data_IF_614889427338
#
_entry.id   IF_614889427338
#
_cell.length_a   1.000
_cell.length_b   1.000
_cell.length_c   1.000
_cell.angle_alpha   90.00
_cell.angle_beta   90.00
_cell.angle_gamma   90.00
#
_symmetry.space_group_name_H-M   'P 1'
#
loop_
_entity.id
_entity.type
_entity.pdbx_description
1 polymer ?
#
# COMPACT_ATOMS: atom_id res chain seq x y z
N UNK A 1 -10.70 12.55 -3.57
CA UNK A 1 -9.69 11.72 -3.30
C UNK A 1 -9.35 10.45 -3.72
N UNK A 2 -10.88 9.70 -2.83
CA UNK A 2 -10.35 8.38 -3.08
C UNK A 2 -10.71 7.32 -3.86
N UNK A 3 -11.83 7.82 -4.72
CA UNK A 3 -11.55 7.48 -6.38
C UNK A 3 -10.10 7.61 -6.74
N UNK A 4 -9.11 8.09 -6.63
CA UNK A 4 -8.30 8.22 -7.03
C UNK A 4 -7.46 7.09 -6.59
N UNK A 5 -7.12 7.06 -5.05
CA UNK A 5 -6.53 5.72 -4.08
C UNK A 5 -7.25 4.68 -4.88
N UNK A 6 -8.62 4.55 -5.16
CA UNK A 6 -8.80 3.03 -5.49
C UNK A 6 -8.46 2.30 -6.79
N UNK A 7 -8.18 3.78 -7.82
CA UNK A 7 -7.49 3.41 -9.01
C UNK A 7 -5.98 2.94 -9.07
N UNK A 8 -5.80 4.10 -7.93
CA UNK A 8 -3.99 3.53 -7.90
C UNK A 8 -4.22 2.54 -7.67
N UNK A 9 -4.54 1.93 -6.69
CA UNK A 9 -4.10 0.67 -5.59
C UNK A 9 -4.67 -0.56 -7.24
N UNK A 10 -5.82 -0.56 -7.71
CA UNK A 10 -6.43 -0.84 -8.98
C UNK A 10 -5.07 -1.33 -10.01
N UNK A 11 -4.26 -0.17 -10.08
CA UNK A 11 -2.74 -0.44 -11.29
C UNK A 11 -1.69 -0.77 -10.89
N UNK A 12 -1.84 -0.37 -9.32
CA UNK A 12 -0.62 -1.33 -8.72
C UNK A 12 -0.71 -2.95 -8.85
N UNK A 13 -1.80 -3.40 -8.36
CA UNK A 13 -2.41 -4.49 -8.48
C UNK A 13 -2.24 -5.69 -9.93
N UNK A 14 -2.62 -4.42 -11.23
CA UNK A 14 -2.81 -5.06 -12.36
C UNK A 14 -1.09 -5.48 -12.93
N UNK A 15 -0.05 -4.16 -12.01
CA UNK A 15 1.30 -4.39 -12.52
C UNK A 15 2.15 -5.30 -11.51
N UNK A 16 1.73 -6.30 -10.99
CA UNK A 16 1.90 -7.61 -10.48
C UNK A 16 2.40 -8.24 -11.45
N UNK A 17 3.37 -8.77 -11.48
CA UNK A 17 3.64 -9.98 -12.77
C UNK A 17 3.50 -11.42 -11.77
N UNK A 18 3.13 -11.94 -11.57
CA UNK A 18 3.29 -13.55 -10.67
C UNK A 18 4.28 -14.60 -10.83
N UNK A 19 4.54 -14.29 -12.40
CA UNK A 19 5.95 -15.04 -12.88
C UNK A 19 6.54 -14.43 -12.17
N UNK A 20 7.75 -13.53 -12.61
CA UNK A 20 8.36 -12.87 -11.63
C UNK A 20 8.85 -13.08 -10.09
N UNK A 21 7.37 -12.70 -9.62
CA UNK A 21 7.25 -13.12 -8.33
C UNK A 21 7.47 -14.30 -7.96
N UNK A 22 7.13 -15.57 -9.12
CA UNK A 22 7.64 -16.94 -7.99
C UNK A 22 9.37 -17.43 -8.54
N UNK A 23 9.75 -16.43 -9.75
CA UNK A 23 11.00 -16.79 -9.86
C UNK A 23 11.99 -16.00 -9.12
N UNK A 24 11.20 -14.67 -8.40
CA UNK A 24 12.09 -13.94 -7.45
C UNK A 24 11.85 -14.38 -5.90
N UNK A 25 11.21 -15.39 -5.46
CA UNK A 25 10.85 -15.40 -4.55
C UNK A 25 11.33 -15.65 -3.08
N UNK A 26 12.51 -16.28 -3.38
CA UNK A 26 13.19 -16.15 -1.84
C UNK A 26 14.04 -14.93 -1.81
N UNK A 27 14.35 -13.88 -2.70
CA UNK A 27 14.60 -12.66 -2.41
C UNK A 27 13.80 -11.85 -1.73
N UNK A 28 12.16 -12.20 -2.59
CA UNK A 28 11.50 -11.06 -2.31
C UNK A 28 10.95 -11.37 -0.68
N UNK A 29 10.69 -12.28 -0.03
CA UNK A 29 10.13 -13.14 1.06
C UNK A 29 11.37 -12.80 1.68
N UNK A 30 12.60 -13.44 1.33
CA UNK A 30 13.85 -13.35 2.79
C UNK A 30 13.72 -11.65 2.55
N UNK A 31 14.41 -10.70 1.78
CA UNK A 31 14.76 -9.47 2.02
C UNK A 31 13.21 -8.92 2.54
N UNK A 32 12.33 -8.62 1.48
CA UNK A 32 11.35 -8.16 2.05
C UNK A 32 10.24 -8.32 3.25
N UNK A 33 10.35 -9.40 3.46
CA UNK A 33 9.35 -9.85 4.94
C UNK A 33 10.33 -9.33 5.99
N UNK A 34 11.99 -10.04 5.89
CA UNK A 34 12.69 -9.09 6.68
C UNK A 34 12.64 -7.47 7.32
N UNK A 35 12.37 -6.89 6.11
CA UNK A 35 12.62 -5.78 6.32
C UNK A 35 11.46 -4.97 6.95
N UNK A 36 9.91 -5.79 6.71
CA UNK A 36 8.92 -5.57 7.15
C UNK A 36 8.82 -5.71 8.51
N UNK A 37 9.24 -6.80 8.74
CA UNK A 37 9.02 -7.20 10.24
C UNK A 37 10.14 -6.56 11.55
N UNK A 38 11.29 -6.44 10.90
CA UNK A 38 12.09 -5.99 11.73
C UNK A 38 12.28 -4.42 11.45
N UNK A 39 11.15 -3.67 10.93
CA UNK A 39 11.43 -2.12 10.81
C UNK A 39 9.68 -2.00 11.39
N UNK A 40 9.00 -2.79 11.54
CA UNK A 40 7.58 -2.68 12.04
C UNK A 40 8.08 -2.61 13.86
N UNK A 41 8.90 -3.84 13.93
CA UNK A 41 8.90 -4.21 15.45
C UNK A 41 10.11 -2.99 16.17
N UNK A 42 10.96 -2.67 15.27
CA UNK A 42 11.71 -1.25 15.39
C UNK A 42 11.06 0.03 15.93
N UNK A 43 10.31 -0.04 14.73
CA UNK A 43 9.49 1.61 15.24
C UNK A 43 8.57 1.09 16.42
N UNK A 44 7.51 -0.05 16.55
CA UNK A 44 6.65 -0.48 17.48
C UNK A 44 6.72 0.36 18.73
N UNK A 45 8.63 -0.76 19.11
CA UNK A 45 9.28 -0.92 20.02
C UNK A 45 9.17 0.33 20.83
N UNK A 46 9.62 1.61 19.82
CA UNK A 46 10.43 2.80 19.96
C UNK A 46 9.58 3.59 19.97
N UNK A 47 7.56 3.63 19.54
CA UNK A 47 6.41 4.26 19.97
C UNK A 47 5.77 3.80 21.00
N UNK A 48 6.02 2.37 21.95
CA UNK A 48 5.70 1.85 22.80
C UNK A 48 6.64 2.88 23.85
N UNK A 49 7.76 2.99 24.36
CA UNK A 49 8.70 3.22 24.85
C UNK A 49 8.55 5.01 24.95
N UNK A 50 8.35 4.83 23.77
CA UNK A 50 7.77 6.88 24.06
C UNK A 50 6.38 7.26 24.47
N UNK A 51 5.41 5.98 24.96
CA UNK A 51 3.96 5.97 25.54
C UNK A 51 3.22 5.83 24.82
N UNK A 52 3.31 5.83 23.57
CA UNK A 52 2.31 5.92 22.57
C UNK A 52 1.43 4.63 23.27
N UNK A 53 0.05 5.08 22.99
CA UNK A 53 -1.31 3.55 22.82
C UNK A 53 -0.78 2.69 21.66
N UNK A 54 -0.16 1.27 22.37
CA UNK A 54 -0.33 -0.30 21.48
C UNK A 54 -0.65 -0.11 20.07
N UNK A 55 -2.13 0.56 20.06
CA UNK A 55 -2.89 0.22 18.91
C UNK A 55 -2.47 1.20 17.86
N UNK A 56 -2.25 2.92 18.33
CA UNK A 56 -1.46 3.83 17.51
C UNK A 56 -0.14 3.13 17.57
N UNK A 57 0.64 3.06 18.44
CA UNK A 57 2.13 2.52 17.80
C UNK A 57 2.16 1.86 16.86
N UNK A 58 1.02 0.67 16.75
CA UNK A 58 1.62 -0.80 16.06
C UNK A 58 0.89 -0.26 14.51
N UNK A 59 -0.18 0.52 14.54
CA UNK A 59 -0.65 1.12 13.23
C UNK A 59 1.00 2.21 12.55
N UNK A 60 0.75 2.95 13.38
CA UNK A 60 2.23 4.06 12.37
C UNK A 60 3.26 3.11 12.59
N UNK A 61 3.90 2.03 13.34
CA UNK A 61 4.60 1.22 12.81
C UNK A 61 4.50 0.24 11.06
N UNK A 62 3.35 -0.10 11.13
CA UNK A 62 2.83 -0.61 10.14
C UNK A 62 2.83 0.51 8.99
N UNK A 63 2.12 1.68 9.01
CA UNK A 63 2.34 2.48 7.87
C UNK A 63 3.47 3.21 7.53
N UNK A 64 4.86 3.12 8.21
CA UNK A 64 6.08 3.80 8.17
C UNK A 64 7.20 2.42 7.87
N UNK A 65 6.62 1.48 7.81
CA UNK A 65 7.72 0.45 7.26
C UNK A 65 7.53 0.37 6.04
N UNK A 66 6.56 0.58 4.77
CA UNK A 66 5.76 0.51 3.74
C UNK A 66 7.45 1.86 3.04
N UNK A 67 7.70 1.65 1.87
CA UNK A 67 8.39 2.68 1.14
C UNK A 67 7.70 3.03 -0.31
N UNK A 68 8.09 4.34 -0.67
CA UNK A 68 7.34 4.66 -2.58
C UNK A 68 8.03 3.99 -3.32
N UNK A 69 7.29 3.11 -3.95
CA UNK A 69 7.56 2.39 -5.18
C UNK A 69 7.71 3.27 -6.25
N UNK A 70 6.93 4.01 -6.61
CA UNK A 70 7.15 5.01 -7.59
C UNK A 70 8.15 6.01 -7.61
N UNK A 71 8.83 6.61 -6.46
CA UNK A 71 9.77 7.40 -6.52
C UNK A 71 11.56 6.81 -6.39
N UNK A 72 11.26 5.61 -5.74
CA UNK A 72 12.57 4.39 -5.61
C UNK A 72 12.93 3.49 -7.52
N UNK A 73 12.02 3.39 -7.64
CA UNK A 73 12.05 2.90 -9.31
C UNK A 73 12.20 3.71 -10.78
N UNK A 74 11.46 5.19 -10.19
CA UNK A 74 11.68 6.22 -11.36
C UNK A 74 13.37 6.54 -11.14
N UNK A 75 13.78 6.45 -9.72
CA UNK A 75 14.93 7.08 -9.30
C UNK A 75 16.09 6.22 -9.95
N UNK A 76 15.73 4.67 -9.82
CA UNK A 76 16.76 3.73 -9.79
C UNK A 76 16.63 3.79 -11.76
N UNK A 77 15.72 3.87 -12.24
CA UNK A 77 15.69 3.84 -13.75
C UNK A 77 16.19 5.18 -14.85
N UNK A 78 16.03 6.28 -13.96
CA UNK A 78 16.51 8.01 -14.29
C UNK A 78 18.37 7.52 -14.16
N UNK A 79 18.57 6.82 -12.90
CA UNK A 79 19.98 7.02 -12.79
C UNK A 79 20.83 5.55 -13.57
N UNK A 80 19.66 4.80 -14.19
CA UNK A 80 20.22 3.68 -15.02
C UNK A 80 21.27 2.13 -14.50
N UNK A 81 20.46 2.56 -12.51
CA UNK A 81 20.85 1.78 -11.97
C UNK A 81 20.02 0.00 -11.61
N UNK A 82 18.74 0.28 -12.10
CA UNK A 82 17.67 -0.63 -11.91
C UNK A 82 18.43 -2.17 -12.41
N UNK A 83 19.49 -2.19 -13.27
CA UNK A 83 19.94 -3.96 -13.62
C UNK A 83 20.89 -4.29 -12.51
N UNK A 84 21.20 -3.45 -11.43
CA UNK A 84 22.21 -3.59 -10.59
C UNK A 84 21.71 -4.16 -9.27
N UNK A 85 22.70 -5.27 -8.43
CA UNK A 85 22.05 -5.55 -7.23
C UNK A 85 21.62 -4.94 -6.11
N UNK A 86 21.53 -3.17 -6.08
CA UNK A 86 21.06 -2.56 -5.54
C UNK A 86 19.28 -2.49 -6.34
N UNK A 87 19.12 -1.98 -7.44
CA UNK A 87 17.83 -2.23 -8.36
C UNK A 87 16.79 -3.44 -7.93
N UNK A 88 17.81 -4.66 -8.01
CA UNK A 88 17.22 -6.01 -8.16
C UNK A 88 16.57 -6.18 -6.28
N UNK A 89 17.51 -5.72 -5.32
CA UNK A 89 17.03 -5.71 -3.63
C UNK A 89 15.77 -5.05 -3.53
N UNK A 90 16.20 -3.43 -3.83
CA UNK A 90 15.46 -2.47 -3.60
C UNK A 90 13.61 -3.18 -4.72
N UNK A 91 13.51 -3.69 -6.13
CA UNK A 91 12.73 -3.70 -6.35
C UNK A 91 12.02 -5.07 -5.63
N UNK A 92 12.58 -5.77 -5.13
CA UNK A 92 12.21 -7.30 -4.46
C UNK A 92 11.90 -6.84 -2.84
N UNK A 93 12.29 -6.11 -2.50
CA UNK A 93 11.47 -5.30 -0.92
C UNK A 93 10.30 -4.60 -1.39
N UNK A 94 10.09 -3.59 -2.43
CA UNK A 94 9.00 -3.11 -2.97
C UNK A 94 7.76 -3.59 -2.94
N UNK A 95 8.13 -4.66 -4.08
CA UNK A 95 7.13 -5.80 -4.42
C UNK A 95 6.80 -6.57 -3.28
N UNK A 96 7.56 -6.95 -2.35
CA UNK A 96 6.92 -7.49 -0.92
C UNK A 96 6.27 -6.47 -0.28
N UNK A 97 6.72 -5.29 0.46
CA UNK A 97 5.77 -4.25 0.39
C UNK A 97 4.31 -4.29 0.15
N UNK A 98 4.49 -3.67 -1.48
CA UNK A 98 3.22 -3.90 -2.18
C UNK A 98 1.87 -4.85 -2.05
N UNK A 99 2.35 -5.87 -2.08
CA UNK A 99 1.74 -7.35 -1.24
C UNK A 99 1.63 -7.13 0.23
N UNK A 100 2.28 -6.63 1.00
CA UNK A 100 2.06 -6.86 2.32
C UNK A 100 1.02 -5.74 2.95
N UNK A 101 0.54 -4.88 1.93
CA UNK A 101 -0.49 -3.45 1.97
C UNK A 101 -2.18 -4.16 2.12
N UNK A 102 -2.02 -5.29 1.70
CA UNK A 102 -3.42 -6.14 1.53
C UNK A 102 -3.61 -6.94 2.83
N UNK A 103 -2.57 -7.55 3.82
CA UNK A 103 -3.26 -7.91 5.14
C UNK A 103 -3.61 -7.21 5.82
N UNK A 104 -2.27 -6.14 5.43
CA UNK A 104 -2.32 -4.96 6.42
C UNK A 104 -3.89 -4.22 6.32
N UNK A 105 -4.13 -3.86 5.22
CA UNK A 105 -5.87 -3.08 5.49
C UNK A 105 -6.81 -4.29 5.77
N UNK A 106 -6.37 -5.63 5.54
CA UNK A 106 -7.34 -6.81 6.28
C UNK A 106 -7.35 -6.85 7.58
N UNK A 107 -5.84 -6.69 8.00
CA UNK A 107 -6.09 -6.83 9.78
C UNK A 107 -6.47 -5.23 10.52
N UNK A 108 -6.30 -3.96 9.97
CA UNK A 108 -6.83 -2.93 10.61
C UNK A 108 -7.87 -2.82 11.27
N UNK A 109 -9.41 -3.46 10.68
CA UNK A 109 -10.51 -3.71 11.22
C UNK A 109 -10.23 -4.98 12.65
N UNK A 110 -9.91 -5.94 12.48
CA UNK A 110 -9.51 -6.45 13.70
C UNK A 110 -9.07 -6.03 14.75
N UNK A 111 -7.97 -5.17 14.43
CA UNK A 111 -7.11 -4.24 15.57
C UNK A 111 -8.02 -3.32 16.37
N UNK A 112 -9.10 -2.64 15.23
CA UNK A 112 -9.73 -1.91 15.75
C UNK A 112 -10.80 -1.74 17.34
N UNK A 113 -10.94 -3.30 17.15
CA UNK A 113 -12.08 -4.03 18.43
C UNK A 113 -13.23 -3.02 18.79
N UNK A 114 -13.80 -3.40 17.74
CA UNK A 114 -15.52 -2.48 18.36
C UNK A 114 -15.61 -1.43 18.51
N UNK A 115 -15.14 -0.38 17.50
CA UNK A 115 -15.36 1.02 17.90
C UNK A 115 -15.68 1.61 16.29
N UNK A 116 -16.32 0.76 15.49
CA UNK A 116 -16.59 1.12 14.19
C UNK A 116 -18.38 1.07 14.39
N UNK A 117 -18.90 2.42 14.60
CA UNK A 117 -19.85 2.42 14.76
C UNK A 117 -20.65 1.88 13.69
N UNK A 118 -22.07 1.46 14.51
CA UNK A 118 -22.55 -0.03 13.62
C UNK A 118 -23.49 0.60 12.45
N UNK A 119 -23.02 2.13 12.12
CA UNK A 119 -24.06 2.70 10.99
C UNK A 119 -23.34 2.45 9.48
N UNK A 120 -22.26 1.74 9.28
CA UNK A 120 -21.62 1.29 8.09
C UNK A 120 -21.23 -0.57 7.48
N UNK A 121 -21.73 -1.06 8.70
CA UNK A 121 -21.65 -2.60 8.23
C UNK A 121 -23.02 -3.09 7.81
N UNK A 122 -23.74 -2.71 6.43
CA UNK A 122 -24.83 -2.99 6.00
C UNK A 122 -25.04 -4.41 6.24
N UNK A 123 -24.01 -5.42 5.94
CA UNK A 123 -24.27 -7.34 5.82
C UNK A 123 -23.98 -7.38 6.80
N UNK A 124 -22.72 -6.96 7.81
CA UNK A 124 -22.33 -7.67 9.24
C UNK A 124 -23.02 -7.52 10.13
N UNK A 125 -24.17 -6.72 10.23
CA UNK A 125 -24.54 -6.49 11.61
C UNK A 125 -25.89 -7.56 11.80
N UNK A 126 -25.92 -8.49 10.36
CA UNK A 126 -26.75 -9.31 10.89
C UNK A 126 -26.15 -10.96 11.10
N UNK A 127 -24.65 -10.39 11.27
CA UNK A 127 -23.81 -12.11 11.58
C UNK A 127 -23.53 -11.53 12.91
N UNK A 128 -23.45 -12.81 13.81
CA UNK A 128 -23.19 -12.96 15.07
C UNK A 128 -21.73 -13.03 15.31
N UNK A 129 -21.10 -12.22 16.60
CA UNK A 129 -19.92 -11.85 16.33
C UNK A 129 -18.73 -12.65 15.85
N UNK A 130 -18.87 -14.23 16.32
CA UNK A 130 -17.62 -15.26 16.19
C UNK A 130 -17.76 -15.70 14.45
N UNK A 131 -18.80 -14.94 13.95
CA UNK A 131 -18.67 -15.55 12.81
C UNK A 131 -18.36 -13.90 11.70
N UNK A 132 -17.92 -12.80 12.46
CA UNK A 132 -17.55 -11.60 11.49
C UNK A 132 -16.29 -12.42 11.04
N UNK A 133 -14.68 -12.53 11.30
CA UNK A 133 -13.74 -12.76 10.56
C UNK A 133 -14.01 -13.73 9.71
N UNK A 134 -14.67 -14.97 9.81
CA UNK A 134 -14.94 -15.76 8.91
C UNK A 134 -15.73 -14.78 7.48
N UNK A 135 -16.30 -13.85 8.02
CA UNK A 135 -17.30 -13.14 6.91
C UNK A 135 -16.00 -12.38 5.58
N UNK A 136 -15.31 -11.58 6.41
CA UNK A 136 -13.49 -11.37 5.77
C UNK A 136 -12.85 -12.26 5.20
N UNK A 137 -12.96 -13.64 5.34
CA UNK A 137 -12.32 -14.48 4.70
C UNK A 137 -12.99 -14.82 3.51
N UNK A 138 -14.35 -14.95 3.61
CA UNK A 138 -15.46 -15.70 2.87
C UNK A 138 -15.07 -14.79 1.78
N UNK A 139 -15.66 -13.32 2.20
CA UNK A 139 -15.81 -12.03 0.97
C UNK A 139 -14.51 -12.19 0.38
N UNK A 140 -13.27 -12.02 0.89
CA UNK A 140 -12.10 -12.34 -0.08
C UNK A 140 -11.77 -13.67 -1.16
N UNK A 141 -12.60 -14.21 -0.55
CA UNK A 141 -12.45 -15.85 -1.35
C UNK A 141 -13.82 -15.35 -2.40
N UNK A 142 -14.68 -15.45 -2.30
CA UNK A 142 -15.67 -14.74 -2.80
C UNK A 142 -15.25 -14.13 -3.93
N UNK A 143 -14.56 -13.00 -3.71
CA UNK A 143 -14.24 -12.22 -4.78
C UNK A 143 -13.47 -12.80 -5.64
N UNK A 144 -12.09 -13.85 -5.14
CA UNK A 144 -11.12 -14.27 -6.51
C UNK A 144 -12.16 -15.35 -6.95
N UNK A 145 -13.01 -15.83 -6.14
CA UNK A 145 -14.31 -16.68 -7.26
C UNK A 145 -14.73 -15.84 -8.16
N UNK A 146 -15.64 -14.86 -7.80
CA UNK A 146 -16.32 -13.95 -8.61
C UNK A 146 -15.03 -13.59 -9.77
N UNK A 147 -14.00 -13.19 -9.39
CA UNK A 147 -13.19 -12.80 -10.49
C UNK A 147 -13.31 -13.51 -11.63
N UNK A 148 -12.39 -15.14 -10.85
CA UNK A 148 -12.13 -16.10 -12.51
C UNK A 148 -13.59 -16.45 -12.99
N UNK A 149 -14.22 -16.73 -12.57
CA UNK A 149 -15.75 -17.61 -12.58
C UNK A 149 -16.68 -15.84 -13.88
N UNK A 150 -16.22 -14.84 -13.20
CA UNK A 150 -17.59 -13.88 -13.60
C UNK A 150 -16.75 -12.89 -14.87
N UNK A 151 -15.77 -12.22 -13.73
CA UNK A 151 -15.31 -11.15 -14.08
C UNK A 151 -14.23 -11.32 -15.36
N UNK A 152 -13.57 -11.91 -15.48
CA UNK A 152 -12.45 -12.34 -16.58
C UNK A 152 -13.68 -13.17 -18.09
N UNK A 153 -14.55 -14.03 -17.40
CA UNK A 153 -15.33 -14.44 -18.94
C UNK A 153 -16.51 -13.05 -19.40
N UNK A 154 -16.86 -12.28 -18.45
CA UNK A 154 -17.33 -11.24 -18.55
C UNK A 154 -16.82 -10.08 -19.87
N UNK A 155 -15.80 -10.08 -18.95
CA UNK A 155 -14.40 -9.18 -19.93
C UNK A 155 -13.97 -9.67 -21.52
N UNK A 156 -14.29 -11.10 -21.45
CA UNK A 156 -13.54 -12.01 -22.83
C UNK A 156 -15.35 -11.85 -23.63
N UNK A 157 -16.35 -11.29 -23.00
CA UNK A 157 -17.48 -11.27 -23.98
C UNK A 157 -17.30 -9.83 -24.41
N UNK A 158 -17.39 -9.12 -23.57
CA UNK A 158 -17.09 -7.45 -23.76
C UNK A 158 -15.71 -7.41 -24.95
N UNK A 159 -14.65 -7.59 -24.94
CA UNK A 159 -13.45 -7.97 -25.83
C UNK A 159 -13.80 -8.68 -27.35
N UNK A 160 -14.90 -9.01 -27.44
CA UNK A 160 -15.22 -9.98 -28.32
C UNK A 160 -16.37 -9.11 -29.49
N UNK A 161 -16.64 -7.75 -28.65
CA UNK A 161 -17.05 -6.44 -29.65
C UNK A 161 -15.69 -5.82 -30.50
N UNK A 162 -15.02 -5.85 -30.40
CA UNK A 162 -13.36 -5.29 -30.80
C UNK A 162 -13.05 -4.01 -30.47
N UNK A 163 -14.26 -3.31 -29.29
CA UNK A 163 -14.09 -2.15 -29.13
C UNK A 163 -12.69 -1.81 -27.93
N UNK A 164 -12.17 -1.02 -27.91
CA UNK A 164 -11.26 -1.05 -26.81
C UNK A 164 -11.51 -0.03 -25.62
N UNK A 165 -12.47 0.98 -26.09
CA UNK A 165 -13.25 1.46 -24.88
C UNK A 165 -14.36 1.06 -24.11
N UNK A 166 -15.06 0.05 -25.06
CA UNK A 166 -16.27 -0.49 -24.28
C UNK A 166 -15.03 -1.63 -22.84
N UNK A 167 -13.97 -2.07 -23.29
CA UNK A 167 -13.31 -2.88 -22.74
C UNK A 167 -12.90 -2.03 -21.32
N UNK A 168 -12.37 -1.35 -21.49
CA UNK A 168 -11.75 -0.12 -20.98
C UNK A 168 -13.27 0.49 -19.67
N UNK A 169 -13.84 0.95 -20.31
CA UNK A 169 -15.46 1.44 -19.26
C UNK A 169 -16.24 -0.03 -18.40
N UNK A 170 -15.49 -0.84 -18.68
CA UNK A 170 -15.98 -2.36 -18.37
C UNK A 170 -15.26 -2.88 -17.21
N UNK A 171 -14.01 -2.69 -16.88
CA UNK A 171 -13.08 -2.94 -16.67
C UNK A 171 -13.07 -1.60 -15.34
N UNK A 172 -12.66 -0.65 -15.29
CA UNK A 172 -13.52 0.46 -14.34
C UNK A 172 -14.99 0.39 -13.58
N UNK A 173 -15.99 -0.21 -14.46
CA UNK A 173 -17.09 -0.85 -13.84
C UNK A 173 -17.02 -1.75 -12.76
N UNK A 174 -15.46 -2.88 -13.13
CA UNK A 174 -15.67 -3.96 -12.22
C UNK A 174 -15.00 -3.00 -10.88
N UNK A 175 -14.01 -2.38 -11.34
CA UNK A 175 -13.03 -2.18 -10.12
C UNK A 175 -14.03 -1.15 -9.49
N UNK A 176 -14.84 -0.54 -9.77
CA UNK A 176 -16.13 0.06 -8.76
C UNK A 176 -17.27 -0.86 -8.02
N UNK A 177 -17.40 -1.85 -9.03
CA UNK A 177 -18.13 -2.86 -8.48
C UNK A 177 -17.71 -3.70 -7.84
N UNK A 178 -16.77 -4.22 -7.54
CA UNK A 178 -16.14 -4.89 -6.10
C UNK A 178 -15.63 -3.85 -5.31
N UNK A 179 -15.21 -2.55 -5.33
CA UNK A 179 -14.91 -1.30 -4.49
C UNK A 179 -15.94 -1.48 -3.68
N UNK A 180 -17.54 -1.03 -4.34
CA UNK A 180 -18.14 -1.25 -3.38
C UNK A 180 -18.82 -1.84 -2.43
N UNK A 181 -18.53 -3.60 -3.20
CA UNK A 181 -18.84 -4.85 -2.79
C UNK A 181 -18.20 -5.13 -1.55
N UNK A 182 -16.74 -4.73 -1.30
CA UNK A 182 -15.87 -4.97 0.00
C UNK A 182 -16.16 -4.54 0.76
N UNK A 183 -16.74 -2.90 0.48
CA UNK A 183 -17.44 -1.42 1.48
C UNK A 183 -18.28 -2.10 2.06
N UNK A 184 -19.27 -3.09 1.60
CA UNK A 184 -20.81 -3.72 1.63
C UNK A 184 -20.33 -4.62 2.49
N UNK A 185 -19.44 -5.57 2.72
CA UNK A 185 -18.82 -6.39 3.59
C UNK A 185 -17.76 -6.03 4.41
N UNK A 186 -17.49 -4.30 5.01
CA UNK A 186 -17.16 -4.15 5.90
C UNK A 186 -15.31 -3.89 5.58
N UNK A 187 -15.09 -4.17 4.65
CA UNK A 187 -13.81 -4.07 3.89
C UNK A 187 -13.25 -3.04 3.43
N UNK A 188 -12.13 -2.29 3.53
CA UNK A 188 -11.97 -1.62 2.86
C UNK A 188 -11.82 -1.58 0.84
N UNK A 189 -12.37 -0.37 0.20
CA UNK A 189 -12.56 -0.13 -0.89
C UNK A 189 -11.77 0.00 -1.91
N UNK A 190 -10.42 0.24 -1.02
CA UNK A 190 -9.00 0.14 -1.76
C UNK A 190 -8.49 -1.09 -1.96
N UNK A 191 -8.86 -2.31 -0.97
CA UNK A 191 -8.56 -3.43 -1.26
C UNK A 191 -9.50 -4.44 -2.28
N UNK A 192 -10.65 -3.97 -2.17
CA UNK A 192 -11.44 -4.44 -3.28
C UNK A 192 -10.93 -3.92 -4.88
N UNK A 193 -10.21 -2.78 -5.01
CA UNK A 193 -9.74 -2.19 -5.97
C UNK A 193 -8.07 -2.87 -6.52
N UNK A 194 -7.30 -3.49 -5.33
CA UNK A 194 -6.08 -4.08 -5.34
C UNK A 194 -6.41 -5.38 -5.70
N UNK A 195 -6.97 -6.08 -4.98
CA UNK A 195 -7.81 -7.34 -5.70
C UNK A 195 -8.14 -7.46 -7.11
N UNK A 196 -9.02 -6.41 -7.59
CA UNK A 196 -9.54 -6.81 -8.93
C UNK A 196 -8.43 -6.80 -9.68
N UNK A 197 -7.72 -5.53 -9.60
CA UNK A 197 -6.15 -5.35 -10.44
C UNK A 197 -5.50 -6.82 -10.35
N UNK A 198 -5.17 -7.14 -9.31
CA UNK A 198 -4.41 -8.63 -9.06
C UNK A 198 -5.09 -9.87 -9.73
N UNK A 199 -6.22 -10.09 -9.69
CA UNK A 199 -6.74 -10.94 -10.74
C UNK A 199 -6.91 -10.70 -12.57
N UNK A 200 -6.60 -9.59 -12.16
CA UNK A 200 -6.56 -9.16 -13.99
C UNK A 200 -5.26 -9.36 -14.57
N UNK A 201 -4.46 -8.84 -13.24
CA UNK A 201 -3.00 -9.31 -13.88
C UNK A 201 -2.04 -10.67 -14.68
N UNK A 202 -3.18 -11.76 -13.97
CA UNK A 202 -3.64 -12.65 -14.69
C UNK A 202 -4.15 -13.49 -15.87
N UNK A 203 -5.07 -12.14 -16.02
CA UNK A 203 -5.86 -12.06 -17.20
C UNK A 203 -5.02 -12.01 -18.49
N UNK A 204 -5.66 -12.74 -19.77
CA UNK A 204 -5.23 -12.65 -21.23
C UNK A 204 -5.97 -11.17 -21.52
N UNK A 205 -6.20 -9.75 -20.97
CA UNK A 205 -6.71 -8.70 -21.39
C UNK A 205 -5.68 -7.88 -20.46
N UNK A 206 -4.31 -8.34 -19.66
CA UNK A 206 -3.55 -7.50 -18.79
C UNK A 206 -3.21 -6.11 -19.76
N UNK A 207 -2.62 -6.82 -20.98
CA UNK A 207 -1.77 -5.76 -21.37
C UNK A 207 -2.16 -4.95 -22.07
N UNK A 208 -3.71 -4.77 -22.19
CA UNK A 208 -4.70 -3.88 -23.05
C UNK A 208 -5.23 -3.04 -22.14
N UNK A 209 -5.25 -3.81 -20.90
CA UNK A 209 -6.10 -3.10 -19.79
C UNK A 209 -4.81 -1.78 -19.34
N UNK A 210 -3.67 -2.37 -18.56
CA UNK A 210 -2.22 -1.50 -18.88
C UNK A 210 -1.88 -0.42 -19.75
N UNK A 211 -1.75 -0.88 -20.98
CA UNK A 211 -1.56 0.60 -22.18
C UNK A 211 -2.75 1.42 -22.29
N UNK A 212 -3.96 0.80 -22.29
CA UNK A 212 -4.90 2.30 -21.69
C UNK A 212 -5.39 2.59 -21.21
N UNK A 213 -4.95 2.50 -19.12
CA UNK A 213 -4.82 3.11 -18.17
C UNK A 213 -3.73 3.78 -17.58
N UNK A 214 -2.64 3.43 -18.90
CA UNK A 214 -1.04 3.97 -18.13
C UNK A 214 -0.75 5.18 -18.44
N UNK A 215 -1.72 5.97 -19.44
CA UNK A 215 -1.56 7.38 -19.78
C UNK A 215 -2.08 7.85 -18.42
N UNK A 216 -3.28 7.36 -17.95
CA UNK A 216 -3.83 8.32 -16.50
C UNK A 216 -3.24 7.71 -15.33
N UNK A 217 -2.12 6.82 -15.15
CA UNK A 217 -2.13 6.75 -14.40
C UNK A 217 -1.22 7.63 -13.32
N UNK A 218 -0.08 8.39 -14.53
CA UNK A 218 0.28 10.05 -14.28
C UNK A 218 -0.56 10.68 -13.50
N UNK A 219 -1.78 11.60 -14.02
CA UNK A 219 -2.68 12.25 -13.80
C UNK A 219 -3.53 11.88 -12.65
N UNK A 220 -3.90 10.62 -12.54
CA UNK A 220 -4.55 10.18 -11.33
C UNK A 220 -3.26 9.92 -10.26
N UNK A 221 -2.00 9.87 -10.47
CA UNK A 221 -0.77 9.86 -8.88
C UNK A 221 -0.86 11.24 -8.68
N UNK A 222 -0.82 12.27 -10.20
CA UNK A 222 -0.65 13.97 -9.63
C UNK A 222 -1.95 14.56 -8.95
N UNK A 223 -2.91 13.81 -9.43
CA UNK A 223 -4.40 14.50 -8.67
C UNK A 223 -4.34 13.64 -7.36
N UNK A 224 -3.99 12.34 -6.95
CA UNK A 224 -4.12 11.69 -5.55
C UNK A 224 -2.90 12.88 -4.73
N UNK A 225 -1.68 12.68 -5.29
CA UNK A 225 -0.33 14.01 -4.72
C UNK A 225 -0.96 15.26 -4.03
N UNK A 226 -1.72 16.01 -5.34
CA UNK A 226 -1.76 17.45 -5.01
C UNK A 226 -3.41 17.20 -3.84
N UNK A 227 -4.14 15.99 -3.81
CA UNK A 227 -5.40 16.26 -2.90
C UNK A 227 -4.81 15.59 -1.30
N UNK A 228 -4.29 14.92 -1.38
CA UNK A 228 -3.05 14.67 0.07
C UNK A 228 -2.18 15.93 0.35
N UNK A 229 -1.72 16.47 -0.25
CA UNK A 229 -0.39 17.24 -0.25
C UNK A 229 -1.82 18.88 0.19
N UNK A 230 -3.21 18.98 -0.30
CA UNK A 230 -3.65 20.09 0.41
C UNK A 230 -4.71 19.70 1.40
N UNK A 231 -4.23 18.12 2.06
CA UNK A 231 -4.99 17.99 3.25
C UNK A 231 -3.76 17.80 4.42
N UNK A 232 -2.57 18.38 4.08
CA UNK A 232 -1.48 18.46 4.72
C UNK A 232 -1.46 19.42 5.96
N UNK A 233 -1.99 19.60 7.01
CA UNK A 233 -2.22 21.06 7.73
C UNK A 233 -0.64 21.56 8.51
N UNK A 234 -0.08 22.83 7.49
CA UNK A 234 0.90 23.13 8.16
C UNK A 234 0.93 23.68 9.62
N UNK A 235 -0.40 23.94 9.94
CA UNK A 235 -0.33 24.15 11.11
C UNK A 235 -0.35 23.40 12.53
N UNK A 236 -0.29 22.01 12.00
CA UNK A 236 -0.06 20.54 13.20
C UNK A 236 1.90 20.94 13.23
N UNK A 237 2.32 21.14 12.05
CA UNK A 237 3.71 21.57 11.87
C UNK A 237 4.13 22.40 12.81
N UNK A 238 3.62 23.69 12.92
CA UNK A 238 4.18 24.49 13.71
C UNK A 238 3.50 24.28 15.21
N UNK A 239 2.88 23.66 15.28
CA UNK A 239 2.38 23.52 16.57
C UNK A 239 3.37 22.69 17.50
N UNK A 240 3.98 21.19 17.10
CA UNK A 240 4.80 20.44 17.44
C UNK A 240 5.72 20.06 16.33
N UNK A 241 6.67 21.31 16.11
CA UNK A 241 7.87 20.81 15.08
C UNK A 241 9.01 19.76 15.55
N UNK A 242 9.27 20.04 17.09
CA UNK A 242 10.18 18.82 17.60
C UNK A 242 9.61 17.49 17.35
N UNK A 243 8.26 17.45 17.49
CA UNK A 243 7.65 16.12 17.52
C UNK A 243 8.08 15.50 15.90
N UNK A 244 7.40 16.20 15.36
CA UNK A 244 7.26 16.14 13.51
C UNK A 244 8.73 15.68 13.28
N UNK A 245 9.62 16.87 13.24
CA UNK A 245 11.20 16.41 12.96
C UNK A 245 11.72 15.68 13.32
N UNK A 246 11.92 15.14 14.92
CA UNK A 246 12.40 14.09 15.99
C UNK A 246 12.04 12.70 15.19
N UNK A 247 10.50 12.32 14.73
CA UNK A 247 9.68 11.46 14.60
C UNK A 247 10.02 11.19 12.65
N UNK A 248 10.04 12.10 12.31
CA UNK A 248 10.78 11.90 10.94
C UNK A 248 12.33 11.25 10.71
N UNK A 249 13.13 11.67 11.39
CA UNK A 249 15.05 11.14 11.89
C UNK A 249 14.53 10.08 12.32
N UNK A 250 14.00 9.41 13.08
CA UNK A 250 13.90 8.31 13.76
C UNK A 250 13.60 7.61 12.91
N UNK A 251 12.02 7.67 12.03
CA UNK A 251 11.59 6.71 10.87
C UNK A 251 13.10 6.29 9.84
N UNK A 252 13.58 7.51 9.35
CA UNK A 252 14.73 7.33 8.92
C UNK A 252 16.11 6.80 8.85
N UNK A 253 16.09 6.81 10.35
CA UNK A 253 17.63 6.17 10.81
C UNK A 253 17.13 4.90 11.28
N UNK A 254 15.72 4.33 11.70
CA UNK A 254 15.77 3.04 11.90
C UNK A 254 15.54 2.45 10.50
N UNK A 255 14.80 2.66 9.46
CA UNK A 255 15.00 1.99 8.23
C UNK A 255 16.13 2.07 7.63
N UNK A 256 16.78 3.28 7.55
CA UNK A 256 18.14 3.13 6.86
C UNK A 256 18.78 1.63 7.95
N UNK A 257 18.94 1.79 9.13
CA UNK A 257 19.97 1.42 9.66
C UNK A 257 19.29 -0.68 9.83
N UNK A 258 17.84 -0.66 9.23
CA UNK A 258 17.67 -2.24 9.17
C UNK A 258 18.02 -2.44 7.75
N UNK A 259 17.74 -1.64 7.01
CA UNK A 259 17.70 -2.20 4.95
C UNK A 259 19.24 -2.38 5.14
N UNK A 260 20.46 -1.85 5.92
CA UNK A 260 21.51 -1.62 6.08
C UNK A 260 22.21 -2.94 6.22
N UNK A 261 21.57 -3.12 7.35
CA UNK A 261 21.72 -4.32 8.07
C UNK A 261 20.70 -5.60 7.60
N UNK A 262 20.24 -5.47 6.50
CA UNK A 262 19.37 -6.60 5.49
C UNK A 262 20.58 -6.94 4.20
N UNK A 263 20.88 -5.93 3.93
CA UNK A 263 21.82 -6.26 2.78
C UNK A 263 23.19 -6.09 3.04
N UNK A 264 23.79 -6.03 3.97
CA UNK A 264 24.79 -7.14 5.06
C UNK A 264 24.40 -8.28 4.83
N UNK A 265 23.26 -8.87 5.62
CA UNK A 265 22.73 -10.37 5.60
C UNK A 265 22.80 -11.14 4.04
N UNK A 266 22.14 -10.27 3.39
CA UNK A 266 22.22 -10.76 1.94
C UNK A 266 23.38 -11.13 0.86
N UNK A 267 24.46 -10.25 2.01
CA UNK A 267 25.98 -10.28 0.99
C UNK A 267 25.73 -8.81 -0.12
N UNK A 268 25.11 -7.93 -0.10
CA UNK A 268 24.97 -6.92 -1.02
C UNK A 268 26.56 -6.33 -0.74
N UNK A 269 27.16 -5.53 -2.24
CA UNK A 269 28.51 -4.65 -1.93
C UNK A 269 27.86 -3.78 -1.03
N UNK A 270 29.15 -2.85 -0.80
CA UNK A 270 28.80 -1.85 0.40
C UNK A 270 28.44 -0.77 -0.20
N UNK A 271 28.89 -0.06 -1.29
CA UNK A 271 27.66 0.73 -2.42
C UNK A 271 26.86 0.65 -2.90
N UNK A 272 26.14 -0.98 -3.17
CA UNK A 272 25.28 -1.06 -3.61
C UNK A 272 24.33 -1.41 -2.67
N UNK A 273 24.45 -1.77 -0.82
CA UNK A 273 23.56 -1.76 0.20
C UNK A 273 23.26 -0.58 0.38
N UNK A 274 24.50 0.83 0.74
CA UNK A 274 24.09 1.97 1.05
C UNK A 274 22.79 2.52 0.04
N UNK A 275 22.88 2.69 -1.32
CA UNK A 275 21.80 2.78 -2.38
C UNK A 275 20.69 2.20 -2.09
N UNK A 276 20.27 0.79 -1.80
CA UNK A 276 19.48 0.04 -1.05
C UNK A 276 18.78 1.33 0.55
N UNK A 277 19.56 1.18 0.87
CA UNK A 277 19.40 1.25 2.66
C UNK A 277 18.88 2.98 1.99
N UNK A 278 19.62 4.16 1.84
CA UNK A 278 18.99 5.31 1.13
C UNK A 278 17.71 5.34 0.64
N UNK A 279 17.90 4.23 -0.55
CA UNK A 279 16.29 4.54 -1.73
C UNK A 279 15.60 4.15 -0.77
N UNK A 280 15.63 3.44 0.09
CA UNK A 280 13.98 2.80 0.44
C UNK A 280 13.99 3.39 2.21
N UNK A 281 14.43 4.18 2.51
CA UNK A 281 14.45 4.54 3.58
C UNK A 281 13.71 5.60 4.37
N UNK A 282 12.56 6.11 2.91
CA UNK A 282 11.32 7.09 3.24
C UNK A 282 10.37 5.79 3.69
N UNK A 283 9.22 6.70 4.14
CA UNK A 283 7.89 6.26 4.01
C UNK A 283 7.01 6.38 2.68
N UNK A 284 6.31 5.05 2.47
CA UNK A 284 5.51 4.99 1.01
C UNK A 284 4.39 5.58 1.14
N UNK A 285 3.50 6.31 -0.29
CA UNK A 285 2.25 6.64 -0.76
C UNK A 285 1.22 5.78 0.35
N UNK A 286 1.39 4.52 0.26
CA UNK A 286 0.52 3.63 0.87
C UNK A 286 0.15 4.08 2.37
N UNK A 287 1.04 5.07 3.01
CA UNK A 287 1.41 5.43 4.51
C UNK A 287 -0.36 6.22 4.52
N UNK A 288 -0.57 7.01 3.39
CA UNK A 288 -1.55 8.26 3.30
C UNK A 288 -2.90 7.14 3.30
N UNK A 289 -2.89 6.20 2.80
CA UNK A 289 -4.29 5.34 2.57
C UNK A 289 -4.71 4.53 3.99
N UNK A 290 -3.82 3.99 4.41
CA UNK A 290 -3.55 3.13 5.84
C UNK A 290 -3.96 4.20 6.91
N UNK A 291 -3.17 5.41 6.46
CA UNK A 291 -3.28 6.12 8.26
C UNK A 291 -5.15 6.68 7.63
N UNK A 292 -5.49 7.32 6.89
CA UNK A 292 -6.77 7.68 6.11
C UNK A 292 -7.67 6.24 6.91
N UNK A 293 -7.40 5.22 6.70
CA UNK A 293 -8.56 4.08 6.90
C UNK A 293 -8.44 4.06 8.43
N UNK A 294 -6.99 3.99 9.10
CA UNK A 294 -7.04 3.62 10.61
C UNK A 294 -7.81 5.03 11.18
N UNK A 295 -8.33 5.99 10.72
CA UNK A 295 -8.62 6.93 11.22
C UNK A 295 -10.48 6.93 11.38
N UNK A 296 -10.65 6.55 10.10
CA UNK A 296 -11.70 6.02 9.65
C UNK A 296 -12.57 4.75 10.85
N UNK A 297 -11.13 3.87 11.08
CA UNK A 297 -11.77 3.28 11.75
C UNK A 297 -11.31 3.49 13.55
N UNK A 298 -11.24 4.64 13.90
CA UNK A 298 -10.78 5.27 15.64
C UNK A 298 -10.19 4.43 15.76
N UNK A 299 -9.07 4.11 14.87
CA UNK A 299 -7.89 3.74 15.59
C UNK A 299 -6.74 4.82 15.89
N UNK A 300 -6.79 5.77 15.11
CA UNK A 300 -6.01 7.07 15.08
C UNK A 300 -7.16 8.39 15.55
N UNK A 301 -6.40 9.20 16.23
CA UNK A 301 -7.06 10.88 16.48
C UNK A 301 -6.77 11.56 15.03
N UNK A 302 -8.06 12.64 14.66
CA UNK A 302 -7.62 13.28 14.02
C UNK A 302 -6.31 14.04 13.71
N UNK A 303 -5.66 14.89 14.88
CA UNK A 303 -4.83 15.15 15.33
C UNK A 303 -3.68 14.10 14.85
N UNK A 304 -3.24 12.81 15.23
CA UNK A 304 -2.35 11.75 15.30
C UNK A 304 -2.41 11.96 13.83
N UNK A 305 -3.34 11.84 13.13
CA UNK A 305 -3.33 11.29 11.51
C UNK A 305 -2.95 12.61 10.59
N UNK A 306 -3.33 13.99 11.30
CA UNK A 306 -2.79 14.93 10.28
C UNK A 306 -0.83 14.96 11.10
N UNK A 307 -0.69 14.57 12.00
CA UNK A 307 0.74 14.53 12.14
C UNK A 307 1.33 13.37 10.80
N UNK A 308 0.86 12.14 11.33
CA UNK A 308 1.49 10.88 10.25
C UNK A 308 1.41 11.59 9.35
N UNK A 309 0.48 12.33 8.47
CA UNK A 309 0.65 12.53 6.91
C UNK A 309 1.64 13.56 6.86
N UNK A 310 2.14 14.45 7.98
CA UNK A 310 2.84 15.49 7.78
C UNK A 310 4.29 14.76 7.81
N UNK A 311 4.61 13.84 8.72
CA UNK A 311 5.88 13.27 8.69
C UNK A 311 5.90 12.41 7.70
N UNK A 312 4.88 11.51 6.69
CA UNK A 312 4.74 10.84 5.35
C UNK A 312 5.35 11.64 4.14
N UNK A 313 4.97 12.81 4.14
CA UNK A 313 5.03 14.04 2.89
C UNK A 313 6.58 14.35 2.98
N UNK A 314 7.00 14.56 4.41
CA UNK A 314 8.45 15.28 4.71
C UNK A 314 9.55 13.99 4.52
N UNK A 315 9.16 12.74 4.84
CA UNK A 315 10.01 12.09 4.43
C UNK A 315 9.89 11.83 2.99
N UNK A 316 8.96 11.77 2.04
CA UNK A 316 9.10 11.59 0.58
C UNK A 316 9.60 12.24 0.04
N UNK A 317 9.68 13.85 0.52
CA UNK A 317 10.22 14.98 -0.26
C UNK A 317 12.38 15.48 0.22
N UNK A 318 12.32 14.53 1.31
CA UNK A 318 13.85 14.80 1.22
C UNK A 318 14.28 13.18 1.15
N UNK A 319 13.73 12.25 0.27
CA UNK A 319 14.53 11.46 -0.31
C UNK A 319 15.23 11.22 -1.64
N UNK A 320 14.36 12.53 -2.38
CA UNK A 320 14.95 12.77 -3.60
C UNK A 320 16.26 13.74 -3.37
N UNK A 321 16.75 14.44 -2.36
CA UNK A 321 17.67 15.09 -1.75
C UNK A 321 18.99 14.05 -1.35
N UNK A 322 18.91 12.58 -0.62
CA UNK A 322 19.56 11.78 -0.56
C UNK A 322 19.73 10.67 -1.35
#
# INVERSE_FOLDING_TARGET
AEFGVIMLLFLVGLEIEPRKFWTMRKRIIGMGLSQMVLTVVSLFLIFYVAKWRPDQALVAALCFALSSTAIVLQTLKEKNIFRTQAGEASFSILLFQDIAVIPILALLPIIAKKSADEENQILLQYLPDWLQPFSIILGVAALIFLGRYVFVPFLRYVSRSGMNELLTASSLFLVIGVSELMYAVGLSPALGAFLAGLMLANSEFRHELESQIEPFKGLLLAVFFVSVGSTINFFVIMQDPMFIFSTVIVVLLVKLLVLYGIGKFFKLKIDQNFLVAFALSQIGEFAFVLVNYSTKLYLLSPQLNAQLMAITAITMCVTPIL
#
